data_IF_337720194049
#
_entry.id   IF_337720194049
#
_cell.length_a   1.000
_cell.length_b   1.000
_cell.length_c   1.000
_cell.angle_alpha   90.00
_cell.angle_beta   90.00
_cell.angle_gamma   90.00
#
_symmetry.space_group_name_H-M   'P 1'
#
loop_
_entity.id
_entity.type
_entity.pdbx_description
1 polymer ?
#
# COMPACT_ATOMS: atom_id res chain seq x y z
N UNK A 1 2.70 36.55 -41.20
CA UNK A 1 1.76 36.68 -39.82
C UNK A 1 2.08 35.64 -38.40
N UNK A 2 3.37 35.83 -38.64
CA UNK A 2 4.22 34.72 -37.04
C UNK A 2 3.21 35.27 -35.79
N UNK A 3 2.59 34.41 -34.81
CA UNK A 3 1.52 34.84 -33.72
C UNK A 3 3.20 34.91 -32.67
N UNK A 4 3.46 35.49 -32.24
CA UNK A 4 4.48 35.92 -30.91
C UNK A 4 3.66 35.43 -29.68
N UNK A 5 3.38 33.67 -29.36
CA UNK A 5 3.06 33.29 -27.88
C UNK A 5 3.88 34.30 -26.89
N UNK A 6 3.10 35.44 -26.23
CA UNK A 6 3.72 36.11 -25.45
C UNK A 6 4.61 35.73 -24.03
N UNK A 7 6.09 35.71 -24.06
CA UNK A 7 6.88 35.41 -23.06
C UNK A 7 6.04 35.76 -21.35
N UNK A 8 5.44 36.75 -21.39
CA UNK A 8 4.17 36.55 -19.96
C UNK A 8 3.90 35.21 -19.88
N UNK A 9 3.30 34.25 -20.84
CA UNK A 9 3.04 32.97 -20.18
C UNK A 9 3.93 32.62 -19.32
N UNK A 10 5.44 32.46 -19.83
CA UNK A 10 6.60 31.30 -19.27
C UNK A 10 6.86 31.73 -17.67
N UNK A 11 6.68 33.39 -17.48
CA UNK A 11 7.54 34.08 -16.32
C UNK A 11 5.99 34.14 -15.42
N UNK A 12 5.11 34.05 -15.40
CA UNK A 12 4.20 33.65 -14.49
C UNK A 12 3.90 32.08 -14.24
N UNK A 13 4.20 31.15 -14.60
CA UNK A 13 4.48 29.90 -14.13
C UNK A 13 5.19 29.73 -13.51
N UNK A 14 6.55 30.25 -13.71
CA UNK A 14 8.00 30.61 -12.33
C UNK A 14 7.92 30.93 -11.33
N UNK A 15 6.93 31.63 -11.67
CA UNK A 15 6.35 32.57 -9.80
C UNK A 15 5.47 31.97 -9.01
N UNK A 16 4.29 31.12 -9.85
CA UNK A 16 3.10 30.51 -9.06
C UNK A 16 3.40 29.35 -7.90
N UNK A 17 5.02 28.89 -7.98
CA UNK A 17 5.21 27.61 -7.64
C UNK A 17 5.17 27.32 -5.99
N UNK A 18 4.68 28.58 -5.82
CA UNK A 18 5.01 28.83 -3.83
C UNK A 18 3.41 28.51 -3.20
N UNK A 19 2.69 27.54 -3.77
CA UNK A 19 1.41 27.16 -3.42
C UNK A 19 1.31 27.00 -1.32
N UNK A 20 1.15 27.79 -1.00
CA UNK A 20 1.14 27.99 0.37
C UNK A 20 0.35 26.88 1.04
N UNK A 21 1.46 26.06 1.08
CA UNK A 21 0.98 25.03 2.23
C UNK A 21 1.00 25.15 3.30
N UNK A 22 0.60 24.82 4.05
CA UNK A 22 0.73 25.11 5.59
C UNK A 22 1.93 24.24 6.24
N UNK A 23 2.45 24.77 6.73
CA UNK A 23 4.08 24.40 7.31
C UNK A 23 3.68 23.19 8.09
N UNK A 24 3.56 22.28 8.06
CA UNK A 24 3.20 20.88 8.59
C UNK A 24 4.19 20.42 9.58
N UNK A 25 3.89 20.07 10.64
CA UNK A 25 5.07 19.92 11.59
C UNK A 25 6.22 18.66 11.22
N UNK A 26 7.19 18.72 12.18
CA UNK A 26 8.16 17.55 11.62
C UNK A 26 7.46 15.97 12.03
N UNK A 27 6.54 15.96 13.09
CA UNK A 27 5.85 14.91 13.90
C UNK A 27 5.14 14.39 12.39
N UNK A 28 4.29 15.41 11.67
CA UNK A 28 3.05 15.13 11.20
C UNK A 28 3.69 14.66 9.39
N UNK A 29 4.97 15.51 9.29
CA UNK A 29 5.73 14.48 8.19
C UNK A 29 6.31 13.30 8.34
N UNK A 30 6.99 13.18 9.58
CA UNK A 30 7.53 11.60 9.98
C UNK A 30 5.76 10.89 10.02
N UNK A 31 4.93 10.98 10.57
CA UNK A 31 4.32 10.34 10.48
C UNK A 31 3.55 9.97 8.95
N UNK A 32 3.41 10.62 8.17
CA UNK A 32 2.70 10.62 6.74
C UNK A 32 3.93 9.72 6.30
N UNK A 33 5.12 9.53 6.17
CA UNK A 33 6.08 8.96 5.69
C UNK A 33 6.36 7.33 5.81
N UNK A 34 6.25 7.66 7.33
CA UNK A 34 5.99 6.02 8.25
C UNK A 34 4.69 5.33 7.56
N UNK A 35 3.66 5.58 7.61
CA UNK A 35 2.37 5.13 7.23
C UNK A 35 2.09 5.18 5.83
N UNK A 36 3.51 6.04 4.89
CA UNK A 36 2.89 5.66 3.37
C UNK A 36 4.07 4.28 3.68
N UNK A 37 5.61 4.32 4.00
CA UNK A 37 6.05 2.68 3.85
C UNK A 37 5.53 1.94 4.38
N UNK A 38 4.85 2.00 5.67
CA UNK A 38 4.38 0.48 5.81
C UNK A 38 3.30 0.35 4.96
N UNK A 39 2.40 1.21 4.15
CA UNK A 39 1.31 0.83 3.47
C UNK A 39 1.96 -0.16 2.19
N UNK A 40 3.53 0.29 1.80
CA UNK A 40 3.82 -0.39 0.28
C UNK A 40 4.68 -1.48 0.65
N UNK A 41 5.34 -1.80 1.55
CA UNK A 41 5.98 -2.44 2.63
C UNK A 41 4.80 -4.01 2.85
N UNK A 42 3.50 -3.59 3.43
CA UNK A 42 2.63 -4.07 3.96
C UNK A 42 1.92 -4.71 2.68
N UNK A 43 1.60 -4.14 1.52
CA UNK A 43 1.05 -4.47 0.06
C UNK A 43 1.31 -5.40 -0.40
N UNK A 44 3.29 -5.40 -0.58
CA UNK A 44 4.09 -6.62 -0.86
C UNK A 44 3.78 -7.85 0.70
N UNK A 45 3.89 -7.60 1.61
CA UNK A 45 3.92 -8.72 2.37
C UNK A 45 3.13 -9.56 2.79
N UNK A 46 1.90 -9.08 2.44
CA UNK A 46 0.46 -9.72 2.53
C UNK A 46 0.75 -10.62 1.73
N UNK A 47 0.66 -10.65 0.11
CA UNK A 47 0.52 -11.47 -0.63
C UNK A 47 1.97 -12.35 -0.58
N UNK A 48 2.86 -12.20 -0.43
CA UNK A 48 4.02 -13.24 -0.06
C UNK A 48 3.91 -14.13 1.33
N UNK A 49 3.32 -13.73 2.50
CA UNK A 49 3.26 -14.28 3.35
C UNK A 49 1.90 -15.28 3.33
N UNK A 50 0.77 -14.92 2.91
CA UNK A 50 -0.65 -15.68 2.30
C UNK A 50 -0.02 -17.05 1.37
N UNK A 51 0.86 -16.63 0.49
CA UNK A 51 1.29 -17.62 -0.34
C UNK A 51 2.31 -18.63 0.61
N UNK A 52 3.39 -18.13 1.01
CA UNK A 52 3.96 -18.98 2.14
C UNK A 52 3.24 -19.71 2.76
N UNK A 53 2.09 -19.39 3.73
CA UNK A 53 1.25 -20.10 4.62
C UNK A 53 0.87 -21.27 3.77
N UNK A 54 -0.02 -20.51 2.46
CA UNK A 54 -0.76 -21.61 1.74
C UNK A 54 0.02 -22.95 1.05
N UNK A 55 1.12 -22.43 0.51
CA UNK A 55 2.14 -23.24 -0.68
C UNK A 55 2.98 -24.14 0.76
N UNK A 56 3.44 -23.98 1.65
CA UNK A 56 4.45 -24.57 2.33
C UNK A 56 3.31 -25.18 3.34
N UNK A 57 1.87 -24.80 3.60
CA UNK A 57 1.10 -25.65 4.56
C UNK A 57 0.34 -26.62 4.10
N UNK A 58 0.47 -27.01 2.42
CA UNK A 58 0.32 -28.45 1.65
C UNK A 58 -1.26 -28.18 1.47
N UNK A 59 -1.69 -26.87 1.36
CA UNK A 59 -2.89 -26.63 0.96
C UNK A 59 -3.26 -26.51 -0.82
N UNK A 60 -1.85 -25.95 -1.24
CA UNK A 60 -2.21 -25.60 -2.53
C UNK A 60 -2.12 -24.21 -2.91
N UNK A 61 -2.41 -23.58 -4.66
CA UNK A 61 -2.33 -22.61 -4.71
C UNK A 61 -3.05 -22.52 -6.19
N UNK A 62 -3.94 -21.79 -5.84
CA UNK A 62 -4.08 -21.24 -8.12
C UNK A 62 -4.34 -19.88 -8.43
N UNK A 63 -3.93 -19.41 -9.43
CA UNK A 63 -4.07 -17.93 -9.68
C UNK A 63 -4.25 -17.84 -10.88
N UNK A 64 -5.37 -16.94 -11.02
CA UNK A 64 -6.67 -16.93 -11.99
C UNK A 64 -6.99 -18.50 -12.45
N UNK A 65 -7.24 -19.32 -11.81
CA UNK A 65 -7.50 -21.25 -12.48
C UNK A 65 -6.41 -22.02 -13.04
N UNK A 66 -5.27 -21.25 -12.80
CA UNK A 66 -3.50 -22.19 -13.33
C UNK A 66 -3.52 -22.95 -11.68
N UNK A 67 -3.39 -23.62 -11.30
CA UNK A 67 -2.74 -24.40 -10.50
C UNK A 67 -1.23 -24.25 -10.11
N UNK A 68 -0.83 -23.19 -9.47
CA UNK A 68 0.85 -23.09 -9.15
C UNK A 68 1.63 -24.20 -8.17
N UNK A 69 0.75 -24.44 -7.12
CA UNK A 69 1.37 -25.13 -6.15
C UNK A 69 0.15 -26.28 -5.85
N UNK A 70 0.59 -27.76 -6.30
CA UNK A 70 -0.56 -28.93 -5.96
C UNK A 70 -0.71 -28.93 -4.59
N UNK A 71 -1.89 -28.98 -4.34
CA UNK A 71 -2.14 -29.61 -2.67
C UNK A 71 -1.63 -31.01 -2.70
N UNK A 72 -1.47 -30.90 -1.40
CA UNK A 72 -0.72 -32.47 -0.51
C UNK A 72 -1.71 -32.70 0.11
N UNK A 73 -2.70 -32.93 0.18
CA UNK A 73 -3.70 -33.68 1.06
C UNK A 73 -2.90 -35.19 1.59
N UNK A 74 -3.64 -35.71 2.70
CA UNK A 74 -3.25 -36.71 3.56
C UNK A 74 -3.79 -37.73 3.30
N UNK A 75 -3.02 -38.70 3.25
CA UNK A 75 -3.23 -40.00 2.47
C UNK A 75 -4.72 -41.07 3.35
N UNK A 76 -4.30 -40.84 4.63
CA UNK A 76 -5.40 -41.25 5.49
C UNK A 76 -6.16 -40.35 5.73
N UNK A 77 -6.88 -38.96 5.22
CA UNK A 77 -7.63 -38.24 5.28
C UNK A 77 -7.85 -37.54 4.36
N UNK A 78 -8.34 -37.65 2.91
CA UNK A 78 -8.02 -37.05 1.85
C UNK A 78 -8.66 -35.11 2.26
N UNK A 79 -9.46 -34.99 3.58
CA UNK A 79 -10.13 -33.65 3.78
C UNK A 79 -8.82 -32.76 4.42
N UNK A 80 -7.88 -33.21 4.65
CA UNK A 80 -6.57 -32.91 5.34
C UNK A 80 -5.37 -32.64 4.54
N UNK A 81 -4.79 -31.72 5.21
CA UNK A 81 -3.11 -31.28 3.99
C UNK A 81 -2.38 -31.39 4.89
N UNK A 82 -0.70 -32.19 4.75
CA UNK A 82 0.08 -32.33 4.81
C UNK A 82 0.93 -31.21 4.52
N UNK A 83 1.69 -30.69 5.25
CA UNK A 83 2.50 -28.97 5.62
C UNK A 83 4.07 -29.94 4.61
N UNK A 84 4.23 -29.36 3.89
CA UNK A 84 5.30 -29.49 3.32
C UNK A 84 6.71 -28.99 3.97
N UNK A 85 6.15 -27.57 4.87
CA UNK A 85 7.35 -27.23 5.46
C UNK A 85 6.30 -26.37 6.77
N UNK A 86 6.33 -27.32 8.06
CA UNK A 86 5.84 -26.57 8.98
C UNK A 86 6.20 -25.15 9.33
N UNK A 87 7.49 -25.45 9.68
CA UNK A 87 8.32 -23.99 9.90
C UNK A 87 7.77 -23.10 9.94
N UNK A 88 8.38 -22.90 8.30
CA UNK A 88 7.25 -21.92 7.41
C UNK A 88 6.13 -21.77 7.00
N UNK A 89 5.51 -22.32 7.04
CA UNK A 89 4.00 -22.24 6.98
C UNK A 89 4.08 -21.72 8.26
N UNK A 90 4.05 -21.51 9.17
CA UNK A 90 4.09 -21.03 10.42
C UNK A 90 4.49 -19.55 10.80
N UNK A 91 5.99 -19.31 10.14
CA UNK A 91 6.45 -17.90 9.80
C UNK A 91 5.25 -17.21 9.46
N UNK A 92 4.89 -17.68 7.94
CA UNK A 92 4.14 -17.08 6.76
C UNK A 92 2.70 -17.05 7.49
N UNK A 93 2.04 -17.75 8.44
CA UNK A 93 0.88 -17.39 8.99
C UNK A 93 1.31 -16.17 10.11
N UNK A 94 2.09 -16.26 11.19
CA UNK A 94 2.48 -15.01 11.55
C UNK A 94 3.17 -13.87 11.13
N UNK A 95 3.68 -13.70 9.85
CA UNK A 95 3.77 -12.47 9.44
C UNK A 95 2.53 -12.33 8.72
N UNK A 96 1.46 -12.66 8.08
CA UNK A 96 0.34 -12.59 7.32
C UNK A 96 -0.69 -11.79 8.37
N UNK A 97 -0.85 -12.74 9.17
CA UNK A 97 -1.71 -11.80 10.39
C UNK A 97 -0.95 -10.70 11.23
N UNK A 98 0.11 -10.47 11.14
CA UNK A 98 0.53 -9.26 11.77
C UNK A 98 0.13 -7.80 10.81
N UNK A 99 1.02 -8.33 9.51
CA UNK A 99 1.03 -7.60 8.49
C UNK A 99 -0.37 -7.12 8.50
N UNK A 100 -1.39 -8.06 8.12
CA UNK A 100 -2.65 -7.84 7.80
C UNK A 100 -3.27 -6.74 8.82
N UNK A 101 -3.55 -6.91 10.12
CA UNK A 101 -3.75 -5.84 11.31
C UNK A 101 -2.99 -4.23 11.45
N UNK A 102 -1.36 -4.79 10.64
CA UNK A 102 -0.53 -3.31 10.38
C UNK A 102 -1.40 -2.84 9.50
N UNK A 103 -1.61 -3.68 8.33
CA UNK A 103 -2.00 -2.51 7.12
C UNK A 103 -3.55 -2.10 7.35
N UNK A 104 -4.32 -2.66 8.11
CA UNK A 104 -5.63 -2.32 8.40
C UNK A 104 -5.31 -0.92 9.44
N UNK A 105 -4.55 -0.44 10.19
CA UNK A 105 -4.29 0.38 10.48
C UNK A 105 -3.56 1.51 10.28
N UNK A 106 -2.96 1.09 9.38
CA UNK A 106 -2.31 2.25 8.63
C UNK A 106 -2.99 2.42 7.57
N UNK A 107 -4.08 1.77 6.90
CA UNK A 107 -5.17 2.77 5.89
C UNK A 107 -6.06 3.33 6.34
N UNK A 108 -6.28 3.20 8.02
CA UNK A 108 -7.18 3.94 8.62
C UNK A 108 -6.50 5.15 9.14
N UNK A 109 -4.92 5.26 9.52
CA UNK A 109 -4.02 6.48 9.68
C UNK A 109 -4.17 7.32 8.13
N UNK A 110 -3.70 6.36 7.07
CA UNK A 110 -3.70 7.52 5.86
C UNK A 110 -5.22 7.79 5.53
N UNK A 111 -5.93 7.66 5.32
CA UNK A 111 -7.54 8.31 5.22
C UNK A 111 -7.41 8.99 6.24
N UNK A 112 -7.54 8.86 7.68
CA UNK A 112 -7.83 10.18 8.46
C UNK A 112 -7.12 11.48 8.53
N UNK A 113 -5.59 10.85 8.23
CA UNK A 113 -4.36 12.17 7.25
C UNK A 113 -5.44 12.84 6.26
N UNK A 114 -5.01 11.94 5.04
CA UNK A 114 -5.45 12.54 3.87
C UNK A 114 -7.01 13.88 4.22
N UNK A 115 -8.26 13.06 4.93
CA UNK A 115 -9.56 13.81 5.30
C UNK A 115 -9.26 15.25 6.22
N UNK A 116 -7.56 14.68 7.52
CA UNK A 116 -7.65 15.74 7.76
C UNK A 116 -6.85 17.15 6.94
N UNK A 117 -6.21 16.81 6.14
CA UNK A 117 -5.67 17.52 5.48
C UNK A 117 -6.31 18.64 4.60
N UNK A 118 -7.31 17.52 4.04
CA UNK A 118 -8.28 17.83 3.24
C UNK A 118 -9.36 19.16 3.95
N UNK A 119 -10.15 18.54 5.24
CA UNK A 119 -10.85 19.38 6.01
C UNK A 119 -10.75 20.35 6.66
N UNK A 120 -9.88 20.29 7.47
CA UNK A 120 -9.26 21.10 8.54
C UNK A 120 -7.44 21.93 7.78
N UNK A 121 -6.65 21.41 7.32
CA UNK A 121 -5.28 22.38 6.90
C UNK A 121 -5.65 22.65 5.19
N UNK A 122 -6.82 22.29 5.04
CA UNK A 122 -7.48 23.05 3.43
C UNK A 122 -6.35 23.13 2.49
N UNK A 123 -5.35 21.61 2.57
CA UNK A 123 -4.97 21.74 1.28
C UNK A 123 -4.71 20.84 0.12
N UNK A 124 -3.77 20.92 -0.69
CA UNK A 124 -4.10 20.24 -2.09
C UNK A 124 -3.82 18.63 -1.80
N UNK A 125 -3.66 18.00 -0.77
CA UNK A 125 -3.13 16.79 -0.52
C UNK A 125 -4.12 15.68 -1.48
N UNK A 126 -5.31 15.95 -0.82
CA UNK A 126 -5.96 14.76 -1.38
C UNK A 126 -6.28 14.76 -2.92
N UNK A 127 -6.10 16.42 -3.40
CA UNK A 127 -6.45 16.47 -4.29
C UNK A 127 -5.76 16.23 -5.49
N UNK A 128 -4.05 16.13 -5.06
CA UNK A 128 -3.14 15.67 -6.00
C UNK A 128 -3.08 14.23 -5.59
N UNK A 129 -3.47 13.51 -4.77
CA UNK A 129 -3.99 12.25 -4.82
C UNK A 129 -4.85 11.69 -6.25
N UNK A 130 -5.67 12.37 -6.19
CA UNK A 130 -6.70 12.24 -7.01
C UNK A 130 -6.12 13.13 -8.81
N UNK A 131 -4.74 13.04 -8.89
CA UNK A 131 -4.39 13.68 -10.10
C UNK A 131 -4.62 15.38 -10.59
N UNK A 132 -5.32 16.15 -9.53
CA UNK A 132 -5.46 17.00 -10.16
C UNK A 132 -4.09 18.24 -9.55
N UNK A 133 -3.74 19.21 -10.95
CA UNK A 133 -2.42 19.92 -10.40
C UNK A 133 -2.92 21.45 -9.45
N UNK A 134 -2.55 21.11 -8.68
CA UNK A 134 -2.82 21.91 -7.17
C UNK A 134 -1.51 22.70 -6.58
#
# INVERSE_FOLDING_TARGET
MIALVPIQKYVNVLHLHTGQGIAHTHVEKLLSKTVHYLLLIGTVLMPISGFMMSALGGHGVDFFGMELVARNPNPMNPQEVIALNGSLAQIGHTLHYLAGYTLIAAVVLHVIGALKHHVIDKDGTLRRMLGAEV
#
